data_IF_496924223449
#
_entry.id   IF_496924223449
#
_cell.length_a   1.000
_cell.length_b   1.000
_cell.length_c   1.000
_cell.angle_alpha   90.00
_cell.angle_beta   90.00
_cell.angle_gamma   90.00
#
_symmetry.space_group_name_H-M   'P 1'
#
loop_
_entity.id
_entity.type
_entity.pdbx_description
1 polymer ?
#
# COMPACT_ATOMS: atom_id res chain seq x y z
N UNK A 1 -14.62 -15.38 7.55
CA UNK A 1 -14.63 -14.58 8.47
C UNK A 1 -13.34 -13.40 8.60
N UNK A 2 -12.29 -13.98 9.07
CA UNK A 2 -11.35 -13.56 9.46
C UNK A 2 -10.41 -12.66 8.14
N UNK A 3 -10.89 -13.59 7.01
CA UNK A 3 -9.80 -13.19 5.62
C UNK A 3 -9.85 -12.02 5.40
N UNK A 4 -11.29 -11.36 5.47
CA UNK A 4 -11.85 -9.93 4.97
C UNK A 4 -11.02 -9.15 6.35
N UNK A 5 -11.23 -8.88 7.49
CA UNK A 5 -10.72 -8.45 8.61
C UNK A 5 -9.16 -8.15 7.96
N UNK A 6 -8.77 -9.13 7.90
CA UNK A 6 -6.95 -8.79 7.68
C UNK A 6 -6.77 -7.79 6.85
N UNK A 7 -7.41 -8.19 5.04
CA UNK A 7 -6.99 -7.17 4.43
C UNK A 7 -7.48 -6.26 4.32
N UNK A 8 -8.58 -5.74 5.19
CA UNK A 8 -8.55 -4.21 5.63
C UNK A 8 -7.71 -3.71 6.62
N UNK A 9 -7.08 -4.57 7.78
CA UNK A 9 -6.16 -4.11 8.26
C UNK A 9 -4.84 -3.51 7.53
N UNK A 10 -4.22 -4.63 6.83
CA UNK A 10 -3.29 -4.75 5.67
C UNK A 10 -3.50 -2.93 4.98
N UNK A 11 -4.74 -2.77 4.29
CA UNK A 11 -5.27 -1.73 3.63
C UNK A 11 -4.97 -0.67 4.25
N UNK A 12 -5.65 -0.60 5.49
CA UNK A 12 -5.49 0.72 6.68
C UNK A 12 -3.93 1.16 7.01
N UNK A 13 -3.15 0.28 7.50
CA UNK A 13 -1.71 0.27 8.07
C UNK A 13 -1.29 0.78 6.46
N UNK A 14 -0.92 0.15 4.81
CA UNK A 14 -1.02 0.68 4.08
C UNK A 14 -0.94 2.13 3.41
N UNK A 15 -2.41 2.61 3.80
CA UNK A 15 -2.65 3.47 3.72
C UNK A 15 -1.64 4.79 4.41
N UNK A 16 -1.88 4.62 5.97
CA UNK A 16 -1.05 5.30 6.70
C UNK A 16 0.84 5.15 6.70
N UNK A 17 1.02 4.45 5.50
CA UNK A 17 2.51 4.63 5.00
C UNK A 17 3.17 3.58 6.10
N UNK A 18 2.56 2.57 6.90
CA UNK A 18 3.63 1.71 7.13
C UNK A 18 4.39 1.08 6.64
N UNK A 19 5.43 0.08 6.88
CA UNK A 19 6.32 -0.36 6.29
C UNK A 19 5.62 -2.03 5.62
N UNK A 20 6.00 -2.47 4.70
CA UNK A 20 5.43 -4.04 4.54
C UNK A 20 5.86 -4.88 5.51
N UNK A 21 7.19 -4.73 6.48
CA UNK A 21 7.79 -5.58 7.05
C UNK A 21 6.94 -5.35 8.77
N UNK A 22 7.08 -4.13 8.87
CA UNK A 22 5.61 -3.71 10.35
C UNK A 22 4.07 -4.57 10.08
N UNK A 23 3.91 -4.12 8.65
CA UNK A 23 2.36 -4.76 8.66
C UNK A 23 2.21 -6.30 9.01
N UNK A 24 3.25 -6.67 8.10
CA UNK A 24 3.53 -8.66 8.51
C UNK A 24 3.36 -9.05 10.00
N UNK A 25 4.40 -8.57 10.54
CA UNK A 25 4.32 -8.60 12.15
C UNK A 25 3.17 -8.28 13.09
N UNK A 26 2.59 -7.28 12.56
CA UNK A 26 1.18 -6.76 13.44
C UNK A 26 0.10 -7.78 12.75
N UNK A 27 -0.35 -7.87 11.54
CA UNK A 27 -1.50 -9.29 10.71
C UNK A 27 -1.00 -10.53 11.14
N UNK A 28 0.60 -10.72 11.34
CA UNK A 28 0.75 -12.15 11.78
C UNK A 28 0.73 -13.07 9.65
N UNK A 29 0.60 -12.41 8.85
CA UNK A 29 0.49 -12.84 7.78
C UNK A 29 1.69 -13.05 6.72
N UNK A 30 1.65 -13.62 5.51
CA UNK A 30 2.49 -13.83 5.07
C UNK A 30 3.17 -12.36 4.11
N UNK A 31 4.15 -12.13 3.50
CA UNK A 31 4.60 -10.84 2.70
C UNK A 31 3.87 -11.22 1.49
N UNK A 32 3.54 -12.11 0.92
CA UNK A 32 2.77 -12.21 -0.07
C UNK A 32 1.50 -11.76 -0.39
N UNK A 33 0.84 -12.07 0.83
CA UNK A 33 -0.83 -11.11 0.93
C UNK A 33 -0.35 -9.79 1.23
N UNK A 34 0.21 -9.14 2.30
CA UNK A 34 1.02 -7.52 2.27
C UNK A 34 1.21 -7.24 0.80
N UNK A 35 1.92 -7.74 0.24
CA UNK A 35 2.40 -7.38 -1.15
C UNK A 35 1.12 -7.48 -2.02
N UNK A 36 0.24 -8.53 -1.98
CA UNK A 36 -0.50 -8.39 -2.80
C UNK A 36 -2.04 -7.33 -2.73
N UNK A 37 -1.98 -6.91 -1.39
CA UNK A 37 -2.96 -5.94 -0.91
C UNK A 37 -1.98 -4.72 -0.94
N UNK A 38 -1.09 -4.11 -0.80
CA UNK A 38 -0.69 -3.15 -0.72
C UNK A 38 -0.64 -2.67 -2.24
N UNK A 39 -0.15 -3.66 -3.03
CA UNK A 39 -0.15 -2.86 -4.92
C UNK A 39 -1.22 -2.77 -4.96
N UNK A 40 -2.45 -3.10 -4.24
CA UNK A 40 -3.90 -2.46 -5.20
C UNK A 40 -3.84 -1.08 -4.55
N UNK A 41 -3.23 -0.45 -3.69
CA UNK A 41 -3.58 1.01 -2.49
C UNK A 41 -2.71 1.64 -3.67
N UNK A 42 -1.18 1.64 -3.93
CA UNK A 42 -0.38 2.42 -4.21
C UNK A 42 -0.68 2.79 -6.00
N UNK A 43 -1.12 3.94 -6.11
CA UNK A 43 -1.38 4.24 -7.49
C UNK A 43 0.20 3.41 -8.16
N UNK A 44 -0.15 2.36 -9.39
CA UNK A 44 0.84 2.08 -10.46
C UNK A 44 0.47 3.76 -10.98
N UNK A 45 2.23 4.25 -10.91
CA UNK A 45 2.34 5.48 -11.86
C UNK A 45 1.92 5.16 -13.08
N UNK A 46 1.09 5.21 -13.57
CA UNK A 46 0.49 5.27 -14.89
C UNK A 46 1.05 6.36 -15.18
N UNK A 47 1.97 6.57 -16.17
CA UNK A 47 2.40 7.58 -17.21
C UNK A 47 1.30 8.31 -17.77
N UNK A 48 0.52 8.85 -16.95
CA UNK A 48 -0.37 10.23 -17.55
C UNK A 48 0.28 11.06 -17.41
N UNK A 49 0.67 11.74 -18.57
CA UNK A 49 1.52 13.07 -18.55
C UNK A 49 0.66 14.41 -17.51
N UNK A 50 1.99 14.35 -16.39
CA UNK A 50 1.54 15.60 -15.52
C UNK A 50 2.39 16.80 -16.55
N UNK A 51 1.84 17.26 -17.26
CA UNK A 51 1.71 18.64 -17.60
C UNK A 51 1.66 19.32 -16.59
N UNK A 52 2.17 20.02 -15.44
CA UNK A 52 2.23 21.28 -15.21
C UNK A 52 3.76 22.15 -14.05
N UNK A 53 4.05 23.01 -15.19
CA UNK A 53 4.77 24.02 -14.57
C UNK A 53 5.65 24.11 -13.04
N UNK A 54 6.71 24.10 -12.70
CA UNK A 54 7.57 25.25 -12.23
C UNK A 54 7.96 25.13 -11.22
N UNK A 55 9.43 25.04 -10.75
CA UNK A 55 10.06 26.25 -9.76
C UNK A 55 11.57 25.92 -9.64
N UNK A 56 12.25 26.97 -9.88
CA UNK A 56 13.68 27.10 -9.89
C UNK A 56 14.18 26.73 -9.04
N UNK A 57 15.77 26.10 -8.96
CA UNK A 57 16.61 26.91 -9.18
C UNK A 57 17.87 26.23 -9.64
#
# INVERSE_FOLDING_TARGET
MAELLKKLLITQLALAGVAQAQIREVVGCSMGEVNGVAKLIRPTKRSVGESTAKTAN
#
